data_IF_604107394098
#
_entry.id   IF_604107394098
#
_cell.length_a   1.000
_cell.length_b   1.000
_cell.length_c   1.000
_cell.angle_alpha   90.00
_cell.angle_beta   90.00
_cell.angle_gamma   90.00
#
_symmetry.space_group_name_H-M   'P 1'
#
loop_
_entity.id
_entity.type
_entity.pdbx_description
1 polymer ?
#
# COMPACT_ATOMS: atom_id res chain seq x y z
N UNK A 1 27.38 -3.62 19.25
CA UNK A 1 27.90 -3.68 18.02
C UNK A 1 26.11 -4.48 16.98
N UNK A 2 25.35 -3.34 16.54
CA UNK A 2 24.45 -3.70 14.78
C UNK A 2 23.87 -3.12 14.46
N UNK A 3 24.92 -2.69 13.40
CA UNK A 3 25.30 -1.50 12.84
C UNK A 3 25.15 -2.50 11.42
N UNK A 4 25.58 -3.19 11.26
CA UNK A 4 25.61 -4.14 9.66
C UNK A 4 24.70 -5.19 8.78
N UNK A 5 24.30 -4.63 8.17
CA UNK A 5 23.76 -5.79 7.09
C UNK A 5 23.53 -7.14 7.21
N UNK A 6 23.29 -8.10 7.02
CA UNK A 6 23.69 -9.37 7.30
C UNK A 6 23.92 -10.23 5.97
N UNK A 7 23.34 -9.60 4.78
CA UNK A 7 23.90 -9.90 3.47
C UNK A 7 25.04 -9.74 3.01
N UNK A 8 25.19 -8.15 2.69
CA UNK A 8 26.55 -7.91 1.69
C UNK A 8 27.31 -7.21 2.69
N UNK A 9 27.35 -6.53 4.19
CA UNK A 9 28.42 -6.47 5.23
C UNK A 9 28.64 -4.62 5.11
N UNK A 10 27.86 -3.68 4.11
CA UNK A 10 27.50 -2.45 4.07
C UNK A 10 27.19 -1.98 5.04
N UNK A 11 28.13 -0.64 5.81
CA UNK A 11 26.72 0.40 6.64
C UNK A 11 25.48 0.56 6.21
N UNK A 12 24.50 0.18 7.32
CA UNK A 12 23.49 0.84 7.00
C UNK A 12 23.29 2.39 6.92
N UNK A 13 22.32 2.74 5.87
CA UNK A 13 22.34 4.58 5.73
C UNK A 13 21.44 4.98 7.16
N UNK A 14 21.35 5.84 7.10
CA UNK A 14 20.63 6.74 8.70
C UNK A 14 19.10 6.61 8.31
N UNK A 15 18.93 6.66 6.73
CA UNK A 15 17.53 6.29 6.15
C UNK A 15 16.84 5.01 6.51
N UNK A 16 17.67 3.96 6.34
CA UNK A 16 17.48 2.76 6.41
C UNK A 16 16.42 2.07 7.66
N UNK A 17 17.68 3.13 8.48
CA UNK A 17 17.46 2.60 10.11
C UNK A 17 16.29 3.07 10.45
N UNK A 18 16.20 4.73 10.06
CA UNK A 18 14.71 5.39 10.24
C UNK A 18 13.90 4.54 9.43
N UNK A 19 13.49 4.12 8.38
CA UNK A 19 12.52 3.19 7.60
C UNK A 19 12.17 2.12 8.43
N UNK A 20 13.46 1.17 9.80
CA UNK A 20 13.26 0.37 10.31
C UNK A 20 12.56 0.79 11.48
N UNK A 21 12.57 1.86 11.89
CA UNK A 21 12.01 2.22 13.16
C UNK A 21 10.27 2.78 12.94
N UNK A 22 10.12 3.22 11.50
CA UNK A 22 8.95 3.71 11.32
C UNK A 22 8.15 2.64 10.95
N UNK A 23 8.48 1.18 10.71
CA UNK A 23 8.23 0.06 9.93
C UNK A 23 7.13 -0.53 11.07
N UNK A 24 7.05 -0.56 12.22
CA UNK A 24 6.58 -0.93 13.82
C UNK A 24 5.12 -0.45 13.78
N UNK A 25 4.80 -1.11 12.73
CA UNK A 25 2.94 -0.42 12.45
C UNK A 25 2.02 -1.10 13.65
N UNK A 26 1.06 -0.10 14.01
CA UNK A 26 0.21 -0.27 14.75
C UNK A 26 -0.83 -1.53 14.57
N UNK A 27 -0.59 -2.50 13.81
CA UNK A 27 -0.63 -3.67 13.56
C UNK A 27 -0.42 -4.84 15.32
N UNK A 28 0.56 -4.55 15.41
CA UNK A 28 1.20 -5.51 16.55
C UNK A 28 -0.04 -4.92 17.84
N UNK A 29 -0.23 -3.57 17.85
CA UNK A 29 -0.78 -2.84 18.90
C UNK A 29 -2.42 -3.46 18.74
N UNK A 30 -3.05 -3.69 17.81
CA UNK A 30 -4.59 -3.78 17.56
C UNK A 30 -4.74 -5.14 17.48
N UNK A 31 -3.58 -6.13 17.02
CA UNK A 31 -3.62 -7.54 17.20
C UNK A 31 -3.75 -8.10 18.65
N UNK A 32 -3.15 -7.01 19.92
CA UNK A 32 -3.28 -7.53 21.08
C UNK A 32 -4.41 -6.84 22.14
N UNK A 33 -5.13 -6.10 21.32
CA UNK A 33 -6.34 -5.27 21.61
C UNK A 33 -7.89 -6.15 21.12
N UNK A 34 -7.59 -6.98 20.42
CA UNK A 34 -8.69 -7.80 19.10
C UNK A 34 -8.76 -9.18 20.25
N UNK A 35 -7.37 -9.47 21.34
CA UNK A 35 -6.96 -10.83 22.17
C UNK A 35 -7.83 -10.26 23.00
N UNK A 36 -8.47 -9.24 23.74
CA UNK A 36 -8.84 -8.77 25.22
C UNK A 36 -10.24 -8.24 25.26
N UNK A 37 -10.81 -8.13 23.82
CA UNK A 37 -12.15 -8.03 23.56
C UNK A 37 -13.10 -8.94 23.04
N UNK A 38 -12.36 -9.95 22.40
CA UNK A 38 -13.13 -11.28 21.92
C UNK A 38 -14.05 -12.20 22.66
N UNK A 39 -14.33 -11.86 24.27
CA UNK A 39 -15.31 -12.92 24.89
C UNK A 39 -16.43 -12.02 25.42
N UNK A 40 -16.94 -11.44 24.74
CA UNK A 40 -18.70 -10.70 25.65
C UNK A 40 -19.18 -10.79 24.23
N UNK A 41 -20.12 -12.13 24.07
CA UNK A 41 -21.76 -12.50 24.35
C UNK A 41 -22.02 -13.69 23.86
N UNK A 42 -22.31 -14.39 25.12
CA UNK A 42 -23.43 -15.34 25.68
C UNK A 42 -22.86 -15.68 26.83
N UNK A 43 -24.26 -15.69 27.52
CA UNK A 43 -24.49 -16.65 28.67
C UNK A 43 -23.78 -16.96 30.13
N UNK A 44 -24.22 -16.19 30.99
CA UNK A 44 -24.00 -16.47 32.24
C UNK A 44 -22.71 -16.84 32.61
N UNK A 45 -21.85 -15.93 33.09
CA UNK A 45 -20.35 -16.14 33.70
C UNK A 45 -20.48 -15.21 35.10
N UNK A 46 -19.56 -15.37 36.24
CA UNK A 46 -19.35 -15.45 37.54
C UNK A 46 -19.28 -13.94 37.73
N UNK A 47 -18.90 -13.29 36.70
CA UNK A 47 -18.44 -11.70 36.98
C UNK A 47 -19.81 -10.71 36.90
N UNK A 48 -21.05 -10.78 38.20
CA UNK A 48 -21.38 -9.49 38.56
C UNK A 48 -20.66 -8.50 39.15
N UNK A 49 -20.40 -7.58 38.61
CA UNK A 49 -19.30 -6.44 39.18
C UNK A 49 -19.15 -4.84 39.02
N UNK A 50 -20.39 -4.55 39.56
CA UNK A 50 -20.24 -2.80 39.60
C UNK A 50 -18.69 -2.35 40.31
N UNK A 51 -17.91 -2.04 39.73
CA UNK A 51 -16.59 -1.55 40.09
C UNK A 51 -15.61 -0.61 39.36
N UNK A 52 -15.24 0.23 39.83
CA UNK A 52 -14.01 1.16 39.47
C UNK A 52 -12.79 0.18 39.26
N UNK A 53 -12.30 -0.46 38.04
CA UNK A 53 -10.93 -1.51 37.95
C UNK A 53 -9.96 -0.16 38.04
N UNK A 54 -9.19 0.21 38.64
CA UNK A 54 -7.61 1.15 38.16
C UNK A 54 -7.28 0.89 36.84
N UNK A 55 -7.68 -0.71 36.30
CA UNK A 55 -6.82 -0.81 34.80
C UNK A 55 -8.26 -0.62 33.57
N UNK A 56 -9.20 -0.28 33.88
CA UNK A 56 -10.15 0.56 33.15
C UNK A 56 -9.82 1.84 32.94
N UNK A 57 -10.26 2.22 34.45
CA UNK A 57 -9.48 3.95 34.28
C UNK A 57 -7.72 4.05 33.90
N UNK A 58 -6.96 3.31 34.06
CA UNK A 58 -5.75 3.42 32.96
C UNK A 58 -5.85 3.46 31.81
N UNK A 59 -6.64 2.55 31.28
CA UNK A 59 -6.80 2.24 30.04
C UNK A 59 -7.67 3.50 28.89
N UNK A 60 -8.94 4.28 29.52
CA UNK A 60 -8.65 5.45 29.61
C UNK A 60 -8.54 7.15 29.32
N UNK A 61 -7.30 6.36 30.74
CA UNK A 61 -6.28 7.76 30.94
C UNK A 61 -5.57 7.33 29.71
N UNK A 62 -4.97 5.97 29.32
CA UNK A 62 -4.26 6.01 28.46
C UNK A 62 -4.69 6.19 27.08
N UNK A 63 -5.87 6.47 26.57
CA UNK A 63 -6.49 6.68 25.88
C UNK A 63 -6.42 7.96 25.08
N UNK A 64 -6.65 8.79 26.20
CA UNK A 64 -7.07 10.18 26.77
C UNK A 64 -5.66 10.80 25.79
N UNK A 65 -4.63 10.62 26.88
CA UNK A 65 -3.32 10.96 27.14
C UNK A 65 -2.66 10.34 25.49
N UNK A 66 -3.00 9.67 25.10
CA UNK A 66 -2.71 8.91 23.73
C UNK A 66 -3.20 10.17 22.49
N UNK A 67 -4.52 10.45 23.08
CA UNK A 67 -5.73 11.21 22.07
C UNK A 67 -4.56 13.15 22.31
N UNK A 68 -4.25 12.51 23.42
CA UNK A 68 -3.80 14.63 23.61
C UNK A 68 -2.51 15.04 23.20
N UNK A 69 -1.68 13.79 23.18
CA UNK A 69 -0.12 13.55 22.77
C UNK A 69 -0.54 13.65 21.05
N UNK A 70 -1.69 13.34 20.82
CA UNK A 70 -1.64 13.10 18.94
C UNK A 70 -1.98 14.37 18.31
N UNK A 71 -3.02 15.39 19.55
CA UNK A 71 -3.66 16.61 19.53
C UNK A 71 -2.04 17.76 19.77
N UNK A 72 -1.38 17.31 20.80
CA UNK A 72 0.17 17.66 21.00
C UNK A 72 0.86 17.72 19.76
N UNK A 73 0.96 16.11 19.65
CA UNK A 73 1.83 16.13 17.89
C UNK A 73 1.54 16.55 16.84
N UNK A 74 0.45 16.80 16.80
CA UNK A 74 -0.30 17.67 15.44
C UNK A 74 -0.52 19.06 15.52
N UNK A 75 1.04 19.75 16.19
CA UNK A 75 1.87 20.59 16.62
C UNK A 75 3.47 20.28 15.73
N UNK A 76 3.97 19.27 15.77
CA UNK A 76 5.61 18.82 15.91
C UNK A 76 5.46 17.43 14.92
N UNK A 77 5.74 17.20 14.00
CA UNK A 77 5.62 16.17 13.37
C UNK A 77 6.75 14.94 13.53
N UNK A 78 6.42 14.28 12.87
CA UNK A 78 7.02 13.59 11.45
C UNK A 78 6.26 12.57 11.35
N UNK A 79 5.11 12.32 10.38
CA UNK A 79 5.20 11.01 9.20
C UNK A 79 6.39 11.96 7.83
N UNK A 80 7.04 11.20 6.86
CA UNK A 80 7.78 11.61 6.21
C UNK A 80 7.19 12.74 5.99
N UNK A 81 7.54 13.58 5.82
CA UNK A 81 6.65 15.15 5.67
C UNK A 81 7.40 16.03 4.29
N UNK A 82 6.55 15.02 3.17
CA UNK A 82 6.75 16.11 2.13
C UNK A 82 4.80 15.83 1.36
N UNK A 83 3.93 15.67 2.06
CA UNK A 83 2.54 15.33 1.44
C UNK A 83 1.26 15.85 2.62
N UNK A 84 0.39 15.90 2.28
CA UNK A 84 -0.35 16.04 3.40
C UNK A 84 -1.06 15.02 3.39
N UNK A 85 -1.52 14.61 4.70
CA UNK A 85 -2.12 13.41 4.91
C UNK A 85 -3.73 13.62 4.17
N UNK A 86 -4.36 12.27 3.37
CA UNK A 86 -5.53 12.40 3.03
C UNK A 86 -7.10 12.22 4.30
N UNK A 87 -7.63 12.32 3.32
CA UNK A 87 -8.75 12.52 4.27
C UNK A 87 -9.49 11.49 4.16
N UNK A 88 -9.55 10.77 5.01
CA UNK A 88 -10.30 9.32 5.51
C UNK A 88 -11.46 9.25 5.88
N UNK A 89 -12.26 8.60 4.97
CA UNK A 89 -14.15 8.19 5.41
C UNK A 89 -14.53 7.32 5.60
N UNK A 90 -14.79 7.24 6.32
CA UNK A 90 -16.11 5.52 6.35
C UNK A 90 -16.98 5.42 5.47
N UNK A 91 -17.33 4.98 4.72
CA UNK A 91 -18.53 4.68 4.24
C UNK A 91 -18.80 2.94 3.74
N UNK A 92 -20.47 2.90 3.70
CA UNK A 92 -21.25 1.31 3.66
C UNK A 92 -20.36 0.45 2.10
N UNK A 93 -19.53 1.30 1.45
CA UNK A 93 -19.15 0.86 0.66
C UNK A 93 -17.37 0.46 0.51
N UNK A 94 -17.06 0.96 1.80
CA UNK A 94 -15.82 0.98 1.70
C UNK A 94 -14.74 2.25 2.73
N UNK A 95 -13.50 1.97 2.64
CA UNK A 95 -13.40 3.31 3.04
C UNK A 95 -12.11 4.58 1.91
N UNK A 96 -13.45 5.39 1.82
CA UNK A 96 -12.78 5.88 0.67
C UNK A 96 -11.67 7.23 1.68
N UNK A 97 -10.38 7.04 -0.01
CA UNK A 97 -9.23 7.90 0.64
C UNK A 97 -9.36 9.19 0.00
N UNK A 98 -9.17 10.37 0.35
CA UNK A 98 -9.41 11.61 -0.92
C UNK A 98 -7.84 12.49 -0.30
N UNK A 99 -7.04 12.23 -1.49
CA UNK A 99 -5.63 13.19 -1.37
C UNK A 99 -5.46 14.23 -2.21
N UNK A 100 -5.19 15.42 -1.54
CA UNK A 100 -4.95 16.55 -2.14
C UNK A 100 -3.61 16.33 -2.66
N UNK A 101 -3.05 16.39 -3.84
CA UNK A 101 -1.71 16.31 -4.32
C UNK A 101 -1.01 17.93 -4.14
N UNK A 102 0.60 17.48 -3.95
CA UNK A 102 1.12 19.10 -4.55
C UNK A 102 0.87 20.02 -5.42
N UNK A 103 0.22 19.64 -6.18
CA UNK A 103 -0.52 20.41 -7.73
C UNK A 103 -1.76 21.12 -7.08
N UNK A 104 -2.20 20.92 -6.08
CA UNK A 104 -3.71 20.88 -5.22
C UNK A 104 -4.77 20.30 -6.40
N UNK A 105 -4.54 19.21 -6.75
CA UNK A 105 -5.67 18.41 -7.42
C UNK A 105 -5.61 17.49 -6.47
N UNK A 106 -7.80 16.96 -6.23
CA UNK A 106 -7.98 15.71 -5.45
C UNK A 106 -8.19 14.78 -5.97
N UNK A 107 -7.12 13.81 -5.83
CA UNK A 107 -7.38 12.30 -6.08
C UNK A 107 -8.06 11.45 -5.12
N UNK A 108 -9.08 10.32 -5.61
CA UNK A 108 -9.69 9.51 -4.45
C UNK A 108 -9.57 7.87 -5.04
N UNK A 109 -9.74 7.36 -3.94
CA UNK A 109 -9.96 5.99 -3.95
C UNK A 109 -10.41 5.32 -2.58
N UNK A 110 -11.30 3.78 -3.21
CA UNK A 110 -11.94 2.78 -1.96
C UNK A 110 -11.23 1.52 -2.01
N UNK A 111 -10.93 2.14 -0.52
CA UNK A 111 -9.98 0.47 -0.59
C UNK A 111 -11.03 -0.17 -0.39
N UNK A 112 -10.49 -1.45 -1.06
CA UNK A 112 -11.44 -2.72 -1.28
C UNK A 112 -11.25 -3.40 0.37
N UNK A 113 -12.70 -4.24 0.32
CA UNK A 113 -12.57 -5.34 1.56
C UNK A 113 -11.84 -6.49 1.27
N UNK A 114 -11.16 -6.81 1.92
CA UNK A 114 -10.00 -7.97 1.91
C UNK A 114 -10.61 -9.12 1.49
N UNK A 115 -12.14 -9.19 1.75
CA UNK A 115 -13.01 -10.57 1.32
C UNK A 115 -13.14 -10.81 -0.10
N UNK A 116 -12.96 -9.74 -0.68
CA UNK A 116 -13.45 -9.51 -1.68
C UNK A 116 -12.42 -9.63 -3.29
N UNK A 117 -11.07 -9.26 -2.00
CA UNK A 117 -9.67 -9.24 -3.29
C UNK A 117 -9.19 -10.25 -3.77
N UNK A 118 -9.69 -11.67 -3.33
CA UNK A 118 -8.80 -12.77 -3.61
C UNK A 118 -10.18 -13.33 -5.01
N UNK A 119 -12.06 -13.36 -4.57
CA UNK A 119 -12.49 -13.28 -5.75
C UNK A 119 -12.06 -12.62 -6.92
N UNK A 120 -12.01 -11.47 -6.92
CA UNK A 120 -11.57 -10.36 -8.01
C UNK A 120 -10.21 -10.59 -8.75
N UNK A 121 -8.98 -11.70 -7.93
CA UNK A 121 -7.95 -11.63 -8.83
C UNK A 121 -8.73 -13.13 -8.95
N UNK A 122 -9.48 -13.95 -8.79
CA UNK A 122 -9.61 -15.37 -9.49
C UNK A 122 -10.91 -14.89 -10.76
N UNK A 123 -11.45 -14.30 -10.95
CA UNK A 123 -12.45 -13.38 -11.80
C UNK A 123 -11.57 -12.36 -12.86
N UNK A 124 -10.66 -11.98 -12.39
CA UNK A 124 -9.29 -11.62 -13.68
C UNK A 124 -8.81 -12.50 -14.07
N UNK A 125 -8.32 -13.84 -13.41
CA UNK A 125 -6.94 -14.88 -13.99
C UNK A 125 -8.34 -15.88 -14.61
N UNK A 126 -9.52 -16.44 -14.60
CA UNK A 126 -10.46 -16.78 -15.48
C UNK A 126 -11.02 -15.66 -16.38
N UNK A 127 -10.09 -14.28 -16.79
CA UNK A 127 -10.67 -13.45 -17.82
C UNK A 127 -10.47 -14.20 -19.09
N UNK A 128 -11.12 -13.62 -20.35
CA UNK A 128 -11.05 -13.98 -21.79
C UNK A 128 -9.94 -12.88 -22.31
N UNK A 129 -9.71 -11.87 -21.44
CA UNK A 129 -8.98 -10.79 -21.99
C UNK A 129 -7.73 -10.98 -21.31
N UNK A 130 -6.76 -11.01 -22.32
CA UNK A 130 -5.25 -11.56 -21.86
C UNK A 130 -4.98 -10.49 -20.79
N UNK A 131 -4.89 -8.98 -21.11
CA UNK A 131 -4.40 -8.45 -20.30
C UNK A 131 -4.93 -8.66 -18.64
N UNK A 132 -6.11 -8.64 -18.62
CA UNK A 132 -6.88 -9.23 -17.08
C UNK A 132 -6.49 -9.89 -16.63
N UNK A 133 -6.06 -11.69 -17.66
CA UNK A 133 -5.70 -13.05 -17.24
C UNK A 133 -4.12 -12.93 -17.10
N UNK A 134 -3.48 -11.59 -17.29
CA UNK A 134 -2.01 -11.01 -16.82
C UNK A 134 -2.44 -10.60 -15.29
N UNK A 135 -2.68 -9.71 -15.10
CA UNK A 135 -3.26 -9.06 -14.13
C UNK A 135 -3.73 -10.58 -12.76
N UNK A 136 -4.57 -10.93 -13.03
CA UNK A 136 -5.09 -12.04 -12.49
C UNK A 136 -4.12 -13.13 -12.07
N UNK A 137 -3.30 -13.68 -13.10
CA UNK A 137 -1.53 -14.48 -12.41
C UNK A 137 -1.29 -13.91 -11.63
N UNK A 138 -0.66 -12.42 -12.08
CA UNK A 138 0.55 -11.82 -10.97
C UNK A 138 -0.46 -11.66 -9.81
N UNK A 139 -1.54 -11.13 -9.48
CA UNK A 139 -2.17 -10.85 -8.31
C UNK A 139 -2.21 -12.41 -7.62
N UNK A 140 -2.40 -13.55 -8.16
CA UNK A 140 -2.52 -14.81 -7.37
C UNK A 140 -1.64 -15.22 -7.07
N UNK A 141 -0.23 -14.92 -7.49
CA UNK A 141 0.98 -14.79 -7.30
C UNK A 141 1.25 -14.09 -6.12
N UNK A 142 1.39 -12.92 -6.29
CA UNK A 142 1.64 -11.70 -5.29
C UNK A 142 1.02 -12.36 -3.48
N UNK A 143 -0.44 -12.71 -4.16
CA UNK A 143 -1.23 -13.13 -2.45
C UNK A 143 -0.78 -14.05 -2.24
N UNK A 144 0.02 -15.13 -2.33
CA UNK A 144 0.42 -16.96 -1.83
C UNK A 144 1.67 -15.85 -1.57
N UNK A 145 2.57 -14.67 -1.29
CA UNK A 145 3.52 -14.15 -0.86
C UNK A 145 3.85 -13.11 0.27
N UNK A 146 2.75 -12.17 -0.36
CA UNK A 146 2.60 -11.01 0.80
C UNK A 146 0.74 -10.33 0.50
N UNK A 147 0.14 -9.31 1.42
CA UNK A 147 -1.23 -9.55 1.67
C UNK A 147 -1.40 -8.64 0.67
N UNK A 148 -2.03 -8.59 -0.08
CA UNK A 148 -3.13 -7.55 -1.48
C UNK A 148 -3.88 -6.71 -0.47
N UNK A 149 -3.69 -5.55 -0.75
CA UNK A 149 -4.70 -4.51 -0.31
C UNK A 149 -5.59 -4.02 -1.10
N UNK A 150 -5.43 -3.89 -2.23
CA UNK A 150 -6.05 -3.62 -3.16
C UNK A 150 -5.99 -4.34 -4.41
N UNK A 151 -6.57 -4.57 -5.79
CA UNK A 151 -5.97 -5.56 -6.41
C UNK A 151 -7.32 -4.76 -7.74
N UNK A 152 -7.21 -4.33 -8.74
CA UNK A 152 -7.47 -3.38 -9.95
C UNK A 152 -8.65 -2.42 -9.41
N UNK A 153 -7.71 -1.49 -8.89
CA UNK A 153 -8.62 -0.65 -7.42
C UNK A 153 -8.65 0.59 -8.70
N UNK A 154 -9.75 1.18 -9.11
CA UNK A 154 -10.06 2.34 -9.36
C UNK A 154 -9.16 4.03 -8.58
N UNK A 155 -8.88 4.39 -9.30
CA UNK A 155 -8.28 5.54 -8.96
C UNK A 155 -9.20 7.18 -9.73
N UNK A 156 -9.83 7.82 -9.03
CA UNK A 156 -11.13 9.08 -9.29
C UNK A 156 -10.21 10.32 -8.96
N UNK A 157 -10.55 10.83 -9.77
CA UNK A 157 -10.54 12.72 -9.84
C UNK A 157 -12.27 13.16 -9.19
N UNK A 158 -12.00 14.25 -8.60
CA UNK A 158 -12.86 14.66 -8.27
C UNK A 158 -14.35 15.15 -8.66
N UNK A 159 -14.32 14.64 -10.25
CA UNK A 159 -15.45 14.76 -11.13
C UNK A 159 -15.91 13.48 -11.54
N UNK A 160 -15.37 12.38 -10.71
CA UNK A 160 -15.43 10.99 -11.14
C UNK A 160 -15.40 10.09 -11.83
N UNK A 161 -14.42 10.71 -12.67
CA UNK A 161 -13.13 10.79 -13.97
C UNK A 161 -12.24 9.68 -13.27
N UNK A 162 -11.63 8.87 -14.03
CA UNK A 162 -10.71 7.52 -14.19
C UNK A 162 -9.69 7.93 -14.11
N UNK A 163 -8.72 8.44 -12.94
CA UNK A 163 -7.35 8.41 -13.35
C UNK A 163 -6.64 7.52 -14.06
N UNK A 164 -6.46 6.40 -12.84
CA UNK A 164 -6.29 4.68 -13.34
C UNK A 164 -6.70 3.63 -12.81
N UNK A 165 -6.29 3.12 -12.99
CA UNK A 165 -6.59 1.38 -12.26
C UNK A 165 -5.28 1.47 -11.62
N UNK A 166 -5.19 0.11 -10.65
CA UNK A 166 -3.95 -0.40 -9.75
C UNK A 166 -4.10 -1.56 -9.80
N UNK A 167 -3.31 -2.21 -10.45
CA UNK A 167 -3.44 -3.92 -10.73
C UNK A 167 -3.87 -4.86 -9.98
N UNK A 168 -2.10 -4.39 -8.84
CA UNK A 168 -1.99 -4.64 -7.60
C UNK A 168 -1.02 -4.20 -6.71
N UNK A 169 -1.92 -4.30 -5.34
CA UNK A 169 -1.52 -3.31 -4.12
C UNK A 169 -0.91 -3.71 -2.90
N UNK A 170 -0.05 -3.74 -2.53
CA UNK A 170 0.63 -4.31 -0.97
C UNK A 170 0.71 -3.08 -0.15
N UNK A 171 1.10 -2.92 1.18
CA UNK A 171 1.15 -2.54 2.22
C UNK A 171 2.33 -1.23 1.82
N UNK A 172 3.27 -1.96 1.37
CA UNK A 172 5.01 -1.85 1.04
C UNK A 172 4.73 -1.10 -0.81
N UNK A 173 4.11 -1.57 -1.41
CA UNK A 173 4.28 -1.94 -2.78
C UNK A 173 3.21 -1.63 -4.01
N UNK A 174 3.12 -1.07 -4.90
CA UNK A 174 2.38 -0.93 -6.01
C UNK A 174 2.99 -2.03 -7.42
N UNK A 175 2.13 -2.31 -7.72
CA UNK A 175 2.65 -3.93 -8.97
C UNK A 175 1.49 -3.37 -10.02
N UNK A 176 2.40 -2.92 -11.29
CA UNK A 176 1.66 -2.22 -12.34
C UNK A 176 1.88 -3.65 -13.47
N UNK A 177 1.48 -4.03 -13.99
CA UNK A 177 1.14 -5.00 -15.12
C UNK A 177 0.73 -4.88 -16.39
N UNK A 178 2.07 -5.42 -17.02
CA UNK A 178 2.04 -5.21 -18.61
C UNK A 178 2.26 -6.10 -19.62
N UNK A 179 1.51 -6.44 -20.61
CA UNK A 179 1.42 -7.85 -21.29
C UNK A 179 3.10 -7.90 -21.91
N UNK A 180 3.44 -6.59 -22.20
CA UNK A 180 4.60 -6.18 -23.10
C UNK A 180 4.66 -5.03 -22.67
N UNK A 181 6.48 -4.97 -22.92
CA UNK A 181 6.93 -3.61 -22.64
C UNK A 181 7.02 -2.33 -23.47
N UNK A 182 6.05 -2.36 -24.70
CA UNK A 182 5.73 -1.82 -25.42
C UNK A 182 4.36 -1.21 -25.04
N UNK A 183 3.37 -1.93 -23.96
CA UNK A 183 2.27 -1.62 -23.65
C UNK A 183 2.43 -0.53 -22.56
N UNK A 184 3.83 -0.28 -22.03
CA UNK A 184 3.94 1.10 -20.69
C UNK A 184 3.93 2.06 -21.42
N UNK A 185 3.10 2.80 -20.63
CA UNK A 185 2.28 4.06 -20.80
C UNK A 185 3.55 4.59 -19.12
N UNK A 186 4.44 5.43 -19.09
CA UNK A 186 4.90 6.16 -18.81
C UNK A 186 4.03 7.40 -18.03
N UNK A 187 3.54 7.56 -18.39
CA UNK A 187 2.54 8.48 -17.58
C UNK A 187 1.84 8.34 -16.67
N UNK A 188 1.36 6.47 -16.71
CA UNK A 188 0.53 6.02 -15.71
C UNK A 188 1.11 6.34 -14.41
N UNK A 189 2.86 5.64 -15.11
CA UNK A 189 3.49 5.23 -13.59
C UNK A 189 4.05 5.99 -13.19
N UNK A 190 4.62 7.70 -13.82
CA UNK A 190 5.17 8.95 -13.84
C UNK A 190 4.02 9.37 -12.13
N UNK A 191 2.45 9.37 -12.37
CA UNK A 191 1.56 9.71 -11.58
C UNK A 191 1.47 9.01 -10.12
N UNK A 192 2.80 7.82 -10.34
CA UNK A 192 3.22 7.12 -9.05
C UNK A 192 4.02 7.84 -8.29
N UNK A 193 5.46 8.16 -9.06
CA UNK A 193 6.61 8.56 -9.01
C UNK A 193 7.08 9.69 -8.78
N UNK A 194 6.64 10.50 -9.41
CA UNK A 194 6.58 12.00 -9.59
C UNK A 194 5.69 12.80 -8.76
N UNK A 195 6.04 13.27 -7.75
CA UNK A 195 5.08 14.12 -6.87
C UNK A 195 5.16 15.46 -7.35
N UNK A 196 5.39 15.83 -8.74
CA UNK A 196 4.82 16.85 -9.21
C UNK A 196 4.06 16.76 -10.15
N UNK A 197 4.04 15.40 -10.78
CA UNK A 197 2.70 15.55 -11.35
C UNK A 197 1.50 15.47 -11.21
N UNK A 198 0.49 16.31 -12.12
CA UNK A 198 -0.91 17.20 -11.17
C UNK A 198 -1.73 16.09 -10.85
N UNK A 199 -1.70 14.87 -11.49
CA UNK A 199 -2.38 13.32 -11.06
C UNK A 199 -1.90 12.45 -9.65
N UNK A 200 -0.92 13.36 -9.39
CA UNK A 200 0.28 12.38 -8.33
C UNK A 200 -0.22 11.52 -7.00
N UNK A 201 -0.42 10.46 -6.90
CA UNK A 201 -1.34 10.00 -5.26
C UNK A 201 -1.05 9.07 -5.01
N UNK A 202 0.55 8.55 -4.99
CA UNK A 202 1.55 7.72 -3.70
C UNK A 202 1.94 8.19 -2.63
N UNK A 203 1.07 9.09 -1.79
CA UNK A 203 1.45 9.71 -0.75
C UNK A 203 2.27 8.97 0.50
N UNK A 204 1.92 7.59 0.37
CA UNK A 204 2.69 6.72 1.83
C UNK A 204 3.50 6.13 0.77
N UNK A 205 4.67 7.01 -0.44
CA UNK A 205 5.71 6.29 -0.83
C UNK A 205 6.12 4.81 -0.65
N UNK A 206 4.82 4.16 -1.73
CA UNK A 206 5.17 2.90 -1.86
C UNK A 206 5.71 2.81 -3.02
N UNK A 207 6.57 1.43 -2.76
CA UNK A 207 7.77 1.15 -4.28
C UNK A 207 6.55 1.01 -5.05
N UNK A 208 6.97 1.57 -6.51
CA UNK A 208 6.11 0.98 -7.44
C UNK A 208 7.13 -0.56 -8.62
N UNK A 209 6.55 -1.57 -8.92
CA UNK A 209 7.00 -2.48 -9.44
C UNK A 209 6.60 -2.24 -10.71
N UNK A 210 6.90 -2.80 -11.58
CA UNK A 210 6.17 -3.08 -13.58
C UNK A 210 7.18 -4.73 -13.82
N UNK A 211 5.59 -5.12 -13.28
CA UNK A 211 6.19 -6.60 -14.14
C UNK A 211 6.07 -6.81 -15.57
N UNK A 212 6.48 -7.38 -16.49
CA UNK A 212 6.44 -7.77 -17.81
C UNK A 212 5.72 -8.71 -18.08
N UNK A 213 5.47 -9.21 -18.75
CA UNK A 213 4.95 -11.06 -18.61
C UNK A 213 5.65 -11.23 -19.89
N UNK A 214 6.13 -10.75 -21.12
CA UNK A 214 6.68 -11.28 -22.44
C UNK A 214 8.16 -11.03 -22.16
N UNK A 215 8.95 -11.45 -23.02
CA UNK A 215 10.53 -11.57 -22.88
C UNK A 215 11.20 -9.68 -23.56
N UNK A 216 11.87 -8.91 -22.89
CA UNK A 216 11.59 -7.76 -22.92
C UNK A 216 12.95 -7.60 -24.09
N UNK A 217 12.34 -7.51 -25.04
CA UNK A 217 13.32 -7.21 -26.21
C UNK A 217 13.90 -6.04 -26.88
N UNK A 218 15.49 -6.12 -27.10
CA UNK A 218 16.30 -5.08 -27.16
C UNK A 218 16.21 -4.65 -28.44
N UNK A 219 15.15 -5.26 -29.51
CA UNK A 219 15.37 -5.02 -31.23
C UNK A 219 14.70 -3.21 -30.92
N UNK A 220 14.20 -3.23 -30.28
CA UNK A 220 13.22 -1.71 -30.09
C UNK A 220 13.72 -1.27 -29.43
N UNK A 221 14.33 0.21 -30.11
CA UNK A 221 14.93 1.14 -29.53
C UNK A 221 13.94 2.11 -28.44
N UNK A 222 12.88 2.23 -28.76
CA UNK A 222 12.31 3.35 -28.12
C UNK A 222 11.10 2.22 -26.79
N UNK A 223 11.33 0.79 -27.00
CA UNK A 223 10.85 0.13 -26.06
C UNK A 223 11.56 0.13 -24.70
N UNK A 224 12.97 0.14 -25.34
CA UNK A 224 14.12 -0.37 -23.85
C UNK A 224 14.25 1.12 -23.46
N UNK A 225 14.12 2.45 -24.28
CA UNK A 225 14.03 3.44 -23.42
C UNK A 225 12.98 4.02 -22.43
N UNK A 226 12.14 3.09 -22.81
CA UNK A 226 10.61 3.43 -21.84
C UNK A 226 11.18 2.49 -20.48
N UNK A 227 12.05 1.29 -20.72
CA UNK A 227 12.59 1.06 -19.45
C UNK A 227 13.50 0.85 -18.47
N UNK A 228 14.34 1.75 -19.58
CA UNK A 228 15.60 2.61 -18.75
C UNK A 228 14.95 3.82 -18.31
N UNK A 229 13.92 4.42 -18.51
CA UNK A 229 13.61 5.74 -18.18
C UNK A 229 13.11 5.24 -16.65
N UNK A 230 12.06 3.77 -16.86
CA UNK A 230 11.87 3.91 -15.61
C UNK A 230 12.56 3.40 -14.49
N UNK A 231 14.08 2.58 -14.99
CA UNK A 231 14.59 2.17 -14.09
C UNK A 231 15.25 3.48 -13.07
N UNK A 232 15.85 4.40 -14.52
CA UNK A 232 16.45 6.02 -14.35
C UNK A 232 15.93 6.41 -12.85
N UNK A 233 14.19 6.55 -12.85
CA UNK A 233 13.24 6.74 -12.06
C UNK A 233 13.22 6.17 -10.31
N UNK A 234 13.68 4.85 -10.12
CA UNK A 234 13.67 3.73 -9.16
C UNK A 234 12.79 3.05 -9.23
N UNK A 235 11.52 2.88 -10.45
CA UNK A 235 10.99 1.88 -10.89
C UNK A 235 11.39 0.36 -10.64
N UNK A 236 11.09 -0.76 -10.27
CA UNK A 236 11.62 -2.03 -10.31
C UNK A 236 11.46 -2.43 -11.62
N UNK A 237 11.60 -3.10 -12.56
CA UNK A 237 11.47 -3.78 -13.27
C UNK A 237 11.47 -4.95 -13.20
N UNK A 238 10.58 -5.32 -13.85
CA UNK A 238 10.98 -7.22 -13.37
C UNK A 238 10.07 -8.17 -14.74
N UNK A 239 10.51 -9.50 -15.56
CA UNK A 239 9.98 -10.01 -16.43
C UNK A 239 9.61 -11.29 -16.41
N UNK A 240 9.54 -11.48 -15.00
CA UNK A 240 9.04 -13.22 -14.40
C UNK A 240 8.16 -13.26 -13.26
N UNK A 241 7.81 -14.42 -12.81
CA UNK A 241 7.09 -14.11 -11.44
C UNK A 241 8.52 -14.87 -10.71
N UNK A 242 9.42 -15.15 -11.02
CA UNK A 242 10.57 -15.74 -10.22
C UNK A 242 11.68 -14.14 -9.77
N UNK A 243 11.25 -13.60 -10.84
CA UNK A 243 11.93 -12.09 -10.37
C UNK A 243 10.76 -11.63 -9.33
N UNK A 244 9.62 -11.61 -9.77
CA UNK A 244 8.96 -10.56 -8.80
C UNK A 244 8.43 -11.05 -7.62
N UNK A 245 9.01 -12.48 -7.27
CA UNK A 245 9.10 -13.06 -6.18
C UNK A 245 10.18 -12.56 -5.24
N UNK A 246 11.04 -11.84 -6.01
CA UNK A 246 12.74 -11.83 -5.38
C UNK A 246 12.42 -10.31 -5.20
N UNK A 247 11.64 -9.25 -5.53
CA UNK A 247 11.82 -8.28 -4.76
C UNK A 247 10.03 -7.88 -4.39
N UNK A 248 9.40 -8.32 -4.17
CA UNK A 248 8.22 -8.67 -2.88
C UNK A 248 8.69 -8.26 -1.46
N UNK A 249 8.01 -7.75 -0.80
CA UNK A 249 7.57 -6.81 0.63
C UNK A 249 6.93 -7.24 1.57
#
# INVERSE_FOLDING_TARGET
>A
ELGVNPFPGEPLTDDYAKMMISSLKWSQIVAGIGMVTGSMKSGKGPYKGRGTSAALDKVKQTIQDAKAKREQAGKSGKGTGEFNDPVITKMNKGVEIEFKNPDGNIIKWIEQNPKNISNAIESAKNSSNAGKAIEGKVGDFVQQKTKITGFGQEVLDTTGKKVTDLDAVTSKQIIEVKKSASAIKTDQIDRLIDPKHPQFFNYEGKEVIVYIDEAITTTNPQTLAKVNYLKEKGVIVVNSLEQLGKVLK
#
